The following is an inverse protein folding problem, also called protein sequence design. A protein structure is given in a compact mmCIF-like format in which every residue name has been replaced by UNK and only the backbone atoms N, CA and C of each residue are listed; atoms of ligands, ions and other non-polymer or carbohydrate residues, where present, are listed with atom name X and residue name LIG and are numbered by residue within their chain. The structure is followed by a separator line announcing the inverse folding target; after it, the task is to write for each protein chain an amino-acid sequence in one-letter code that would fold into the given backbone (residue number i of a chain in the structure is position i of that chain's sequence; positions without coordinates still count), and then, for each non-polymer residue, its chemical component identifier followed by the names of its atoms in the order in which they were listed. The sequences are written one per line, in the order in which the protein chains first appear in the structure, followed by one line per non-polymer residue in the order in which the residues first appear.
data_IF_426440208551
#
_entry.id   IF_426440208551
#
_cell.length_a   1.000
_cell.length_b   1.000
_cell.length_c   1.000
_cell.angle_alpha   90.00
_cell.angle_beta   90.00
_cell.angle_gamma   90.00
#
_symmetry.space_group_name_H-M   'P 1'
#
loop_
_entity.id
_entity.type
_entity.pdbx_description
1 polymer ?
#
# COMPACT_ATOMS: atom_id res chain seq x y z
N UNK A 1 76.08 12.44 52.51
CA UNK A 1 75.87 11.12 52.84
C UNK A 1 74.39 11.04 52.69
N UNK A 2 74.24 9.50 52.22
CA UNK A 2 73.03 8.65 51.32
C UNK A 2 72.62 8.43 51.90
N UNK A 3 71.17 7.82 50.93
CA UNK A 3 69.80 6.75 50.90
C UNK A 3 68.03 7.81 51.87
N UNK A 4 66.93 7.18 51.28
CA UNK A 4 66.63 6.32 50.12
C UNK A 4 65.51 6.40 49.61
N UNK A 5 65.13 5.94 48.60
CA UNK A 5 64.35 5.83 47.10
C UNK A 5 62.86 5.33 47.69
N UNK A 6 62.21 5.76 48.01
CA UNK A 6 60.71 4.93 48.09
C UNK A 6 59.48 5.05 46.89
N UNK A 7 59.83 3.93 46.40
CA UNK A 7 58.78 3.25 45.25
C UNK A 7 57.28 3.13 45.59
N UNK A 8 56.22 3.10 44.73
CA UNK A 8 54.90 2.67 44.77
C UNK A 8 54.10 2.66 45.14
N UNK A 9 52.48 3.23 44.91
CA UNK A 9 52.41 2.49 43.76
C UNK A 9 51.04 3.55 43.61
N UNK A 10 50.71 3.18 41.89
CA UNK A 10 49.74 3.90 40.98
C UNK A 10 48.78 2.55 41.13
N UNK A 11 47.42 3.37 41.54
CA UNK A 11 46.14 2.63 41.54
C UNK A 11 45.53 2.87 40.57
N UNK A 12 45.61 1.92 39.33
CA UNK A 12 44.32 2.41 38.34
C UNK A 12 42.66 2.16 38.39
N UNK A 13 42.67 2.71 38.54
CA UNK A 13 40.89 3.30 38.70
C UNK A 13 40.27 2.70 37.20
N UNK A 14 39.72 1.21 37.82
CA UNK A 14 39.38 0.51 36.13
C UNK A 14 37.66 0.83 36.39
N UNK A 15 37.48 1.98 35.47
CA UNK A 15 36.01 2.30 34.66
C UNK A 15 35.46 0.98 33.97
N UNK A 16 34.80 -0.06 34.87
CA UNK A 16 33.65 -0.76 34.15
C UNK A 16 32.82 0.00 33.48
N UNK A 17 32.88 0.16 32.07
CA UNK A 17 31.96 0.46 31.20
C UNK A 17 30.84 -0.42 30.61
N UNK A 18 29.82 -0.59 31.39
CA UNK A 18 28.77 -1.98 30.83
C UNK A 18 28.43 -1.60 30.12
N UNK A 19 29.12 -1.55 28.82
CA UNK A 19 28.13 -1.14 27.31
C UNK A 19 26.98 -2.48 27.43
N UNK A 20 25.61 -1.51 27.63
CA UNK A 20 24.00 -2.09 27.73
C UNK A 20 24.17 -2.34 25.75
N UNK A 21 24.62 -3.31 25.19
CA UNK A 21 24.28 -3.73 24.04
C UNK A 21 22.72 -4.37 24.20
N UNK A 22 22.30 -3.07 23.41
CA UNK A 22 20.85 -3.28 23.70
C UNK A 22 20.47 -3.83 21.84
N UNK A 23 20.22 -5.17 22.22
CA UNK A 23 20.14 -6.11 21.19
C UNK A 23 18.52 -4.72 20.22
N UNK A 24 18.78 -4.68 19.39
CA UNK A 24 17.71 -4.52 17.98
C UNK A 24 16.79 -5.02 18.08
N UNK A 25 15.78 -5.39 18.70
CA UNK A 25 15.10 -6.44 18.59
C UNK A 25 14.37 -5.95 17.16
N UNK A 26 14.99 -6.47 15.79
CA UNK A 26 14.60 -7.27 15.22
C UNK A 26 13.52 -7.18 14.74
N UNK A 27 11.74 -6.03 14.50
CA UNK A 27 10.66 -6.60 14.32
C UNK A 27 11.03 -7.65 12.95
N UNK A 28 9.79 -8.76 13.42
CA UNK A 28 9.42 -9.40 12.82
C UNK A 28 8.17 -9.58 12.37
N UNK A 29 7.73 -10.35 11.42
CA UNK A 29 6.43 -10.55 11.27
C UNK A 29 5.30 -10.44 12.55
N UNK A 30 4.19 -9.92 12.77
CA UNK A 30 3.69 -9.66 14.42
C UNK A 30 2.10 -9.12 13.68
N UNK A 31 1.39 -9.14 14.79
CA UNK A 31 -0.27 -9.24 14.77
C UNK A 31 -0.56 -8.28 15.59
N UNK A 32 -1.55 -7.23 15.09
CA UNK A 32 -1.72 -6.46 15.95
C UNK A 32 -2.80 -6.97 17.07
N UNK A 33 -3.22 -6.21 18.37
CA UNK A 33 -3.86 -6.84 19.42
C UNK A 33 -4.83 -5.57 19.47
N UNK A 34 -4.03 -4.69 19.17
CA UNK A 34 -4.82 -2.91 20.11
C UNK A 34 -4.81 -3.07 21.56
N UNK A 35 -4.22 -3.72 22.24
CA UNK A 35 -4.50 -4.44 23.91
C UNK A 35 -4.23 -2.59 24.84
N UNK A 36 -3.61 -1.57 24.35
CA UNK A 36 -3.06 -0.62 25.06
C UNK A 36 -3.24 0.35 24.52
N UNK A 37 -3.10 0.92 23.44
CA UNK A 37 -3.91 2.25 22.23
C UNK A 37 -3.69 1.90 20.81
N UNK A 38 -4.31 2.70 20.09
CA UNK A 38 -3.88 2.99 18.45
C UNK A 38 -3.05 3.32 18.21
N UNK A 39 -1.75 3.45 19.00
CA UNK A 39 -0.51 3.65 18.08
C UNK A 39 0.08 2.47 17.40
N UNK A 40 0.71 2.65 16.35
CA UNK A 40 1.32 1.36 15.52
C UNK A 40 2.60 1.46 16.19
N UNK A 41 3.50 2.22 16.11
CA UNK A 41 4.42 2.34 16.66
C UNK A 41 4.56 1.67 18.76
N UNK A 42 3.56 1.84 19.33
CA UNK A 42 3.38 0.98 20.53
C UNK A 42 3.53 -0.76 20.74
N UNK A 43 4.84 -1.21 21.02
CA UNK A 43 5.09 -2.77 21.08
C UNK A 43 3.53 -3.39 21.78
N UNK A 44 3.36 -2.48 22.55
CA UNK A 44 2.00 -3.29 23.85
C UNK A 44 1.13 -3.32 23.15
N UNK A 45 0.94 -3.33 22.15
CA UNK A 45 -0.19 -3.17 21.13
C UNK A 45 -0.07 -4.30 20.15
N UNK A 46 1.34 -5.15 19.96
CA UNK A 46 1.57 -6.16 19.12
C UNK A 46 1.76 -7.66 19.99
N UNK A 47 1.47 -8.40 19.26
CA UNK A 47 1.60 -9.85 20.19
C UNK A 47 2.91 -10.43 20.68
N UNK A 48 3.82 -10.00 19.66
CA UNK A 48 5.27 -10.53 19.82
C UNK A 48 5.49 -9.40 20.80
N UNK A 49 5.52 -8.08 21.05
CA UNK A 49 5.87 -6.91 21.28
C UNK A 49 7.09 -6.23 20.35
N UNK A 50 6.55 -6.45 18.91
CA UNK A 50 7.53 -5.54 17.86
C UNK A 50 6.99 -5.54 16.96
N UNK A 51 6.25 -4.32 16.78
CA UNK A 51 6.16 -3.52 15.52
C UNK A 51 6.44 -3.71 14.26
N UNK A 52 5.84 -4.38 13.06
CA UNK A 52 6.45 -4.80 11.95
C UNK A 52 6.69 -3.33 11.66
N UNK A 53 7.95 -3.61 10.61
CA UNK A 53 8.56 -2.48 9.97
C UNK A 53 9.14 -2.75 8.64
N UNK A 54 10.47 -2.43 7.78
CA UNK A 54 10.64 -3.01 6.63
C UNK A 54 11.19 -4.73 6.30
N UNK A 55 9.78 -5.12 5.64
CA UNK A 55 10.14 -6.47 4.71
C UNK A 55 9.23 -7.51 5.61
N UNK A 56 8.38 -6.91 6.32
CA UNK A 56 7.89 -7.18 7.44
C UNK A 56 5.74 -7.71 6.98
N UNK A 57 5.45 -8.40 7.68
CA UNK A 57 4.12 -8.57 7.51
C UNK A 57 3.55 -8.26 8.53
N UNK A 58 2.37 -7.19 8.54
CA UNK A 58 1.37 -6.70 9.75
C UNK A 58 0.52 -7.59 9.59
N UNK A 59 0.14 -8.23 10.25
CA UNK A 59 -1.27 -9.34 10.80
C UNK A 59 -2.45 -8.56 11.55
N UNK A 60 -3.48 -8.22 10.83
CA UNK A 60 -5.06 -7.96 11.62
C UNK A 60 -5.79 -9.27 11.46
N UNK A 61 -6.23 -9.75 12.32
CA UNK A 61 -7.04 -11.16 12.45
C UNK A 61 -8.01 -11.28 13.63
N UNK A 62 -8.00 -10.34 14.20
CA UNK A 62 -8.86 -10.21 15.41
C UNK A 62 -9.42 -9.02 15.22
N UNK A 63 -10.49 -8.54 16.61
CA UNK A 63 -11.56 -7.36 16.98
C UNK A 63 -10.59 -6.49 17.38
N UNK A 64 -9.37 -6.40 17.59
CA UNK A 64 -8.39 -4.98 17.14
C UNK A 64 -8.84 -4.62 18.99
N UNK A 65 -9.66 -4.92 19.82
CA UNK A 65 -9.63 -4.57 21.25
C UNK A 65 -10.49 -2.60 21.37
N UNK A 66 -10.84 -2.91 20.05
CA UNK A 66 -11.29 -1.50 19.86
C UNK A 66 -10.90 -0.47 19.61
N UNK A 67 -9.71 -0.91 19.53
CA UNK A 67 -8.45 -0.09 18.48
C UNK A 67 -8.45 -0.02 17.20
N UNK A 68 -9.20 0.03 16.23
CA UNK A 68 -9.10 -0.06 15.04
C UNK A 68 -9.20 0.47 13.78
N UNK A 69 -9.14 1.83 14.55
CA UNK A 69 -8.30 2.92 13.54
C UNK A 69 -6.93 3.57 14.02
N UNK A 70 -6.11 2.81 13.52
CA UNK A 70 -4.11 2.87 13.54
C UNK A 70 -4.03 4.09 13.75
N UNK A 71 -2.99 4.76 14.50
CA UNK A 71 -2.51 6.32 13.78
C UNK A 71 -1.09 5.59 14.29
N UNK A 72 -0.68 5.75 11.96
CA UNK A 72 0.76 5.53 12.45
C UNK A 72 1.65 6.36 12.90
N UNK A 73 1.48 7.61 13.62
CA UNK A 73 2.43 8.37 13.99
C UNK A 73 3.36 9.03 13.07
N UNK A 74 2.84 9.57 12.14
CA UNK A 74 3.57 9.92 10.95
C UNK A 74 3.67 9.43 9.62
N UNK A 75 4.71 7.99 9.65
CA UNK A 75 5.09 7.43 8.62
C UNK A 75 5.73 5.72 9.55
N UNK A 76 4.98 4.65 8.50
CA UNK A 76 5.33 3.15 8.70
C UNK A 76 5.73 2.87 7.59
N UNK A 77 6.84 2.03 7.33
CA UNK A 77 6.70 1.02 6.15
C UNK A 77 6.52 -0.36 6.87
N UNK A 78 6.35 -0.96 5.36
CA UNK A 78 6.32 -2.45 5.98
C UNK A 78 6.67 -3.60 4.18
N UNK A 79 6.47 -4.17 4.35
CA UNK A 79 5.85 -5.09 3.31
C UNK A 79 4.57 -5.57 3.07
N UNK A 80 4.00 -5.75 4.13
CA UNK A 80 2.81 -6.26 3.76
C UNK A 80 1.75 -6.21 4.92
N UNK A 81 0.86 -5.71 4.49
CA UNK A 81 -0.92 -5.28 5.72
C UNK A 81 -1.46 -6.76 5.16
N UNK A 82 -1.79 -7.60 6.00
CA UNK A 82 -2.47 -8.98 5.80
C UNK A 82 -4.00 -8.67 6.89
N UNK A 83 -4.95 -8.86 6.25
CA UNK A 83 -6.48 -8.79 7.12
C UNK A 83 -6.41 -10.40 6.89
N UNK A 84 -6.73 -11.04 8.21
CA UNK A 84 -6.88 -12.30 8.12
C UNK A 84 -8.39 -12.93 8.82
N UNK A 85 -8.89 -14.14 8.53
CA UNK A 85 -9.78 -14.54 9.33
C UNK A 85 -11.06 -13.84 9.46
N UNK A 86 -12.56 -14.54 9.92
CA UNK A 86 -13.54 -14.27 10.13
C UNK A 86 -13.72 -12.76 10.88
N UNK A 87 -12.66 -12.97 11.53
CA UNK A 87 -12.59 -12.23 12.99
C UNK A 87 -12.19 -10.84 13.19
N UNK A 88 -11.35 -10.06 12.16
CA UNK A 88 -10.91 -9.39 11.53
C UNK A 88 -11.85 -8.09 11.96
N UNK A 89 -11.71 -6.94 12.69
CA UNK A 89 -12.38 -5.80 12.82
C UNK A 89 -12.66 -5.15 11.22
N UNK A 90 -13.28 -3.94 11.01
CA UNK A 90 -12.54 -2.91 10.06
C UNK A 90 -11.58 -2.30 10.86
N UNK A 91 -10.77 -2.31 10.31
CA UNK A 91 -9.01 -1.51 10.47
C UNK A 91 -9.40 -0.22 9.46
N UNK A 92 -8.91 0.68 9.94
CA UNK A 92 -8.28 2.02 9.06
C UNK A 92 -7.32 2.20 9.37
N UNK A 93 -6.20 2.30 8.55
CA UNK A 93 -4.89 2.55 8.59
C UNK A 93 -4.32 3.75 8.25
N UNK A 94 -3.96 4.59 9.59
CA UNK A 94 -3.95 5.67 9.21
C UNK A 94 -4.81 6.66 10.28
N UNK A 95 -4.97 7.71 11.32
CA UNK A 95 -5.72 8.16 12.06
C UNK A 95 -5.92 9.58 11.40
N UNK A 96 -6.99 9.93 11.96
CA UNK A 96 -7.31 11.96 11.23
C UNK A 96 -7.40 12.22 9.84
N UNK A 97 -7.52 12.99 9.46
CA UNK A 97 -7.70 13.68 7.81
C UNK A 97 -7.19 12.84 7.22
N UNK A 98 -7.74 12.45 5.80
CA UNK A 98 -6.71 11.27 4.64
C UNK A 98 -5.45 11.96 4.33
N UNK A 99 -4.61 10.92 4.07
CA UNK A 99 -3.72 11.87 3.58
C UNK A 99 -2.72 12.71 4.94
N UNK A 100 -2.82 12.86 6.35
CA UNK A 100 -2.09 12.85 7.34
C UNK A 100 -0.81 12.47 7.57
N UNK A 101 -1.11 10.91 7.34
CA UNK A 101 0.23 10.04 7.75
C UNK A 101 0.36 9.09 6.25
N UNK A 102 1.89 8.50 6.31
CA UNK A 102 2.02 7.86 5.23
C UNK A 102 2.01 6.66 6.04
N UNK A 103 1.71 5.44 4.93
CA UNK A 103 2.56 4.01 4.64
C UNK A 103 2.95 3.98 3.72
N UNK A 104 4.23 3.46 3.55
CA UNK A 104 4.58 2.97 2.63
C UNK A 104 5.05 1.09 2.47
N UNK A 105 5.01 0.77 1.04
CA UNK A 105 5.08 -0.46 0.80
C UNK A 105 6.72 -0.71 0.60
N UNK A 106 7.35 -1.73 0.66
CA UNK A 106 8.54 -2.71 0.12
C UNK A 106 8.01 -2.74 -1.24
N UNK A 107 9.36 -2.56 -2.12
CA UNK A 107 9.60 -3.67 -3.72
C UNK A 107 8.15 -5.06 -3.23
N UNK A 108 7.67 -5.34 -4.33
CA UNK A 108 6.87 -6.74 -4.42
C UNK A 108 5.76 -6.50 -2.86
N UNK A 109 5.67 -5.54 -1.84
CA UNK A 109 4.59 -5.53 -1.08
C UNK A 109 3.35 -5.39 -1.23
N UNK A 110 2.81 -5.59 -0.33
CA UNK A 110 0.95 -5.96 -0.91
C UNK A 110 -0.24 -5.56 -0.18
N UNK A 111 -0.92 -5.09 0.15
CA UNK A 111 -2.23 -5.10 0.70
C UNK A 111 -3.00 -6.44 0.39
N UNK A 112 -3.69 -7.23 1.60
CA UNK A 112 -3.84 -8.95 1.07
C UNK A 112 -5.33 -8.64 2.19
N UNK A 113 -6.44 -9.19 1.75
CA UNK A 113 -7.58 -9.30 2.23
C UNK A 113 -7.61 -10.75 2.30
N UNK A 114 -8.45 -11.58 3.22
CA UNK A 114 -8.43 -12.84 2.98
C UNK A 114 -9.56 -13.14 2.78
N UNK A 115 -10.42 -14.56 2.50
CA UNK A 115 -11.42 -14.77 1.87
C UNK A 115 -12.49 -15.08 3.02
N UNK A 116 -12.18 -15.32 4.38
CA UNK A 116 -12.97 -14.84 5.31
C UNK A 116 -13.46 -13.77 6.08
N UNK A 117 -12.49 -12.79 5.46
CA UNK A 117 -12.87 -11.39 6.17
C UNK A 117 -13.77 -10.45 5.22
N UNK A 118 -15.08 -10.09 6.20
CA UNK A 118 -16.27 -9.67 5.81
C UNK A 118 -16.54 -8.56 6.16
N UNK A 119 -15.75 -7.91 6.74
CA UNK A 119 -15.58 -6.50 7.24
C UNK A 119 -14.80 -5.44 6.33
N UNK A 120 -15.33 -3.86 6.53
CA UNK A 120 -14.28 -2.85 5.15
C UNK A 120 -13.32 -3.03 5.88
N UNK A 121 -12.27 -2.82 5.06
CA UNK A 121 -11.13 -2.52 5.63
C UNK A 121 -10.44 -0.96 4.69
N UNK A 122 -10.25 0.07 5.38
CA UNK A 122 -9.76 1.49 5.01
C UNK A 122 -8.33 1.98 5.00
N UNK A 123 -7.37 2.02 4.27
CA UNK A 123 -6.33 2.53 4.08
C UNK A 123 -6.72 4.31 3.87
N UNK A 124 -6.34 4.98 4.92
CA UNK A 124 -7.11 5.90 5.03
C UNK A 124 -5.39 7.28 4.71
N UNK A 125 -3.91 6.60 5.21
CA UNK A 125 -3.14 6.98 4.91
C UNK A 125 -2.36 7.06 3.84
N UNK A 126 -1.68 8.39 3.53
CA UNK A 126 -1.43 8.51 2.15
C UNK A 126 -0.40 7.06 1.78
N UNK A 127 -0.22 6.54 0.89
CA UNK A 127 0.55 4.79 -0.07
C UNK A 127 1.86 5.79 -0.51
N UNK A 128 2.67 5.13 -0.39
CA UNK A 128 4.26 5.37 -0.56
C UNK A 128 4.60 4.00 -1.11
N UNK A 129 4.61 3.55 -2.76
CA UNK A 129 5.29 2.73 -3.39
C UNK A 129 6.23 2.92 -4.12
N UNK A 130 6.87 3.84 -3.73
CA UNK A 130 8.27 4.02 -4.44
C UNK A 130 9.33 2.98 -4.76
N UNK A 131 9.01 2.49 -3.73
CA UNK A 131 10.11 1.33 -3.45
C UNK A 131 10.01 -0.12 -4.47
N UNK A 132 9.03 -0.23 -5.23
CA UNK A 132 8.29 -1.49 -6.47
C UNK A 132 7.23 -1.79 -6.68
N UNK A 133 6.88 -2.30 -7.33
CA UNK A 133 5.91 -2.87 -8.15
C UNK A 133 4.89 -3.47 -6.66
N UNK A 134 3.61 -2.91 -6.32
CA UNK A 134 2.53 -3.46 -5.20
C UNK A 134 1.56 -4.44 -6.07
N UNK A 135 0.52 -5.23 -4.99
CA UNK A 135 -0.50 -6.01 -5.32
C UNK A 135 -1.08 -5.64 -4.19
N UNK A 136 -2.53 -5.43 -4.63
CA UNK A 136 -3.53 -5.41 -3.91
C UNK A 136 -4.42 -6.40 -3.78
N UNK A 137 -4.65 -7.34 -3.10
CA UNK A 137 -5.56 -8.90 -3.06
C UNK A 137 -6.82 -8.57 -2.13
N UNK A 138 -7.95 -8.56 -2.84
CA UNK A 138 -9.11 -8.58 -1.71
C UNK A 138 -9.91 -10.13 -2.40
N UNK A 139 -9.78 -10.90 -1.55
CA UNK A 139 -10.29 -12.65 -1.41
C UNK A 139 -11.77 -12.73 -0.64
N UNK A 140 -11.99 -11.57 0.25
CA UNK A 140 -13.03 -11.57 1.08
C UNK A 140 -13.94 -10.38 0.86
N UNK A 141 -15.05 -10.68 1.17
CA UNK A 141 -16.88 -9.97 1.34
C UNK A 141 -16.84 -8.49 1.52
N UNK A 142 -15.87 -8.47 2.48
CA UNK A 142 -15.84 -6.89 3.17
C UNK A 142 -14.49 -6.14 1.58
N UNK A 143 -15.04 -4.74 1.52
CA UNK A 143 -14.46 -3.81 0.58
C UNK A 143 -12.82 -3.64 0.95
N UNK A 144 -11.90 -3.57 0.40
CA UNK A 144 -10.76 -2.92 0.38
C UNK A 144 -11.42 -1.20 -0.29
N UNK A 145 -10.47 -0.30 0.57
CA UNK A 145 -10.58 1.02 -0.44
C UNK A 145 -9.15 1.46 0.37
N UNK A 146 -8.75 2.30 -0.48
CA UNK A 146 -7.62 2.65 -0.46
C UNK A 146 -8.31 4.12 -0.42
N UNK A 147 -7.98 5.12 0.58
CA UNK A 147 -8.78 6.39 0.78
C UNK A 147 -7.77 7.28 0.67
N UNK A 148 -6.32 7.20 0.63
CA UNK A 148 -5.27 7.98 0.94
C UNK A 148 -5.03 8.11 -0.81
N UNK A 149 -4.34 9.03 -0.60
CA UNK A 149 -3.51 9.16 -2.35
C UNK A 149 -2.32 8.28 -2.55
N UNK A 150 -1.80 7.73 -3.64
CA UNK A 150 -0.85 6.97 -4.30
C UNK A 150 0.00 8.21 -4.36
N UNK A 151 1.12 8.09 -3.25
CA UNK A 151 1.95 9.00 -3.62
C UNK A 151 3.53 9.20 -3.98
N UNK A 152 3.92 10.17 -4.77
CA UNK A 152 5.28 10.96 -5.39
C UNK A 152 5.87 9.87 -6.06
N UNK A 153 5.18 9.07 -6.75
CA UNK A 153 5.81 8.20 -8.09
C UNK A 153 7.22 8.89 -9.22
N UNK A 154 8.57 8.60 -8.34
CA UNK A 154 9.44 8.95 -8.86
C UNK A 154 9.86 8.02 -9.64
N UNK A 155 9.83 6.53 -10.37
CA UNK A 155 9.62 5.65 -11.58
C UNK A 155 8.14 5.34 -11.97
N UNK A 156 8.04 5.20 -12.88
CA UNK A 156 6.85 3.35 -13.23
C UNK A 156 6.69 2.74 -12.75
N UNK A 157 5.61 2.48 -12.27
CA UNK A 157 5.20 1.39 -11.22
C UNK A 157 4.27 0.28 -11.91
N UNK A 158 3.97 -0.79 -11.27
CA UNK A 158 2.67 -1.22 -11.39
C UNK A 158 1.85 -1.62 -10.53
N UNK A 159 0.78 -1.21 -10.45
CA UNK A 159 -0.68 -1.56 -9.41
C UNK A 159 -1.01 -2.91 -9.42
N UNK A 160 -0.86 -3.80 -9.66
CA UNK A 160 -1.73 -5.07 -9.60
C UNK A 160 -2.72 -5.31 -8.41
N UNK A 161 -4.00 -5.49 -9.29
CA UNK A 161 -5.22 -5.50 -8.57
C UNK A 161 -5.91 -6.78 -8.77
N UNK A 162 -6.16 -7.41 -7.76
CA UNK A 162 -6.14 -8.76 -7.74
C UNK A 162 -7.60 -9.88 -6.55
N UNK A 163 -7.61 -11.19 -6.82
CA UNK A 163 -9.09 -11.90 -5.88
C UNK A 163 -10.45 -10.93 -6.34
N UNK A 164 -11.45 -11.75 -5.72
CA UNK A 164 -12.87 -12.01 -5.90
C UNK A 164 -13.93 -11.01 -5.54
N UNK A 165 -12.92 -10.22 -3.99
CA UNK A 165 -13.71 -9.04 -3.38
C UNK A 165 -12.87 -7.43 -4.38
N UNK A 166 -13.92 -6.70 -4.17
CA UNK A 166 -13.62 -5.28 -4.59
C UNK A 166 -12.80 -4.55 -4.44
N UNK A 167 -12.06 -3.90 -4.60
CA UNK A 167 -11.08 -2.68 -4.32
C UNK A 167 -11.54 -1.12 -5.24
N UNK A 168 -11.63 -0.44 -4.12
CA UNK A 168 -11.63 1.23 -4.27
C UNK A 168 -10.53 1.82 -4.24
N UNK A 169 -9.83 2.62 -5.65
CA UNK A 169 -9.18 3.52 -5.39
C UNK A 169 -9.94 5.19 -5.15
N UNK A 170 -9.78 5.63 -3.97
CA UNK A 170 -10.65 6.92 -3.78
C UNK A 170 -9.75 7.88 -3.61
N UNK A 171 -8.35 8.04 -3.25
CA UNK A 171 -7.54 8.68 -3.46
C UNK A 171 -6.99 8.94 -4.80
N UNK A 172 -6.17 10.50 -4.88
CA UNK A 172 -5.54 10.62 -5.85
C UNK A 172 -4.25 10.08 -6.62
N UNK A 173 -4.02 9.67 -7.58
CA UNK A 173 -2.52 9.39 -7.44
C UNK A 173 -1.70 10.62 -8.12
N UNK A 174 -0.50 10.89 -7.36
CA UNK A 174 0.59 12.06 -7.24
C UNK A 174 1.64 10.99 -8.50
N UNK A 175 2.37 11.91 -8.58
CA UNK A 175 3.36 11.93 -9.69
C UNK A 175 4.50 12.49 -9.23
N UNK A 176 5.52 12.52 -8.93
CA UNK A 176 6.77 13.67 -8.99
C UNK A 176 6.80 14.34 -10.07
N UNK A 177 6.57 15.41 -9.84
CA UNK A 177 6.91 16.35 -11.05
C UNK A 177 8.01 16.45 -11.73
N UNK A 178 9.14 16.20 -11.41
CA UNK A 178 10.39 16.36 -11.42
C UNK A 178 11.06 14.85 -12.14
N UNK A 179 10.49 13.82 -12.10
CA UNK A 179 10.84 12.46 -12.07
C UNK A 179 9.41 11.87 -13.18
N UNK A 180 8.62 12.02 -13.44
CA UNK A 180 7.10 12.00 -13.78
C UNK A 180 6.89 10.46 -13.74
N UNK A 181 7.23 9.87 -12.60
CA UNK A 181 6.95 8.12 -12.92
C UNK A 181 5.85 7.84 -13.06
N UNK A 182 5.09 7.06 -13.66
CA UNK A 182 3.68 6.88 -13.54
C UNK A 182 3.07 5.67 -13.44
N UNK A 183 1.77 5.54 -12.88
CA UNK A 183 1.74 4.33 -12.44
C UNK A 183 0.79 3.58 -14.04
N UNK A 184 0.91 2.26 -13.60
CA UNK A 184 0.56 1.03 -14.76
C UNK A 184 -0.83 0.55 -13.18
N UNK A 185 -1.95 0.51 -13.68
CA UNK A 185 -2.56 -0.14 -13.32
C UNK A 185 -2.86 -1.87 -13.83
N UNK A 186 -2.72 -2.97 -13.50
CA UNK A 186 -3.41 -4.17 -13.88
C UNK A 186 -4.18 -4.40 -12.70
N UNK A 187 -5.34 -5.53 -13.72
CA UNK A 187 -6.57 -5.73 -13.29
C UNK A 187 -6.53 -7.23 -13.68
N UNK A 188 -6.56 -8.30 -12.73
CA UNK A 188 -6.71 -9.80 -13.01
C UNK A 188 -7.50 -10.68 -12.89
N UNK A 189 -8.24 -10.26 -11.52
CA UNK A 189 -8.87 -11.13 -11.06
C UNK A 189 -10.79 -10.96 -11.25
N UNK A 190 -11.51 -11.21 -10.75
CA UNK A 190 -13.38 -10.91 -10.94
C UNK A 190 -13.60 -10.27 -9.84
N UNK A 191 -13.22 -9.77 -8.31
CA UNK A 191 -13.54 -8.59 -7.83
C UNK A 191 -13.72 -7.02 -8.84
N UNK A 192 -14.27 -6.44 -8.79
CA UNK A 192 -14.38 -4.93 -9.24
C UNK A 192 -13.02 -3.99 -8.31
N UNK A 193 -12.69 -3.28 -9.50
CA UNK A 193 -11.56 -2.01 -9.51
C UNK A 193 -12.46 -0.83 -9.37
N UNK A 194 -12.86 -0.11 -8.61
CA UNK A 194 -13.45 1.26 -8.69
C UNK A 194 -12.53 2.32 -8.34
N UNK A 195 -12.32 3.10 -9.23
CA UNK A 195 -11.59 4.83 -8.77
C UNK A 195 -12.64 5.52 -8.84
N UNK A 196 -12.87 6.07 -7.33
CA UNK A 196 -14.09 7.17 -7.04
C UNK A 196 -13.83 8.50 -6.70
N UNK A 197 -12.64 8.50 -6.96
CA UNK A 197 -11.77 10.37 -7.07
C UNK A 197 -12.52 10.69 -7.60
N UNK A 198 -12.93 12.09 -7.57
CA UNK A 198 -13.61 13.22 -8.56
C UNK A 198 -12.73 13.98 -8.87
N UNK A 199 -12.61 13.97 -10.01
CA UNK A 199 -11.69 14.31 -10.95
C UNK A 199 -10.56 13.78 -11.77
N UNK A 200 -9.54 14.72 -12.21
CA UNK A 200 -8.69 13.51 -13.30
C UNK A 200 -7.70 13.04 -12.31
N UNK A 201 -7.36 11.53 -12.70
CA UNK A 201 -6.37 10.66 -12.31
C UNK A 201 -5.40 10.46 -13.80
N UNK A 202 -3.86 10.95 -13.30
CA UNK A 202 -3.43 10.23 -14.36
C UNK A 202 -2.75 8.82 -14.11
N UNK A 203 -2.93 8.25 -15.08
CA UNK A 203 -1.95 6.56 -15.33
C UNK A 203 -1.49 6.49 -16.69
N UNK A 204 -0.40 5.61 -16.53
CA UNK A 204 0.30 5.10 -17.73
C UNK A 204 -0.54 4.35 -18.60
N UNK A 205 -0.95 3.25 -17.82
CA UNK A 205 -2.00 2.13 -18.66
C UNK A 205 -2.66 1.76 -17.69
N UNK A 206 -4.13 1.69 -18.63
CA UNK A 206 -4.98 0.79 -17.50
C UNK A 206 -4.74 -0.83 -18.23
N UNK A 207 -4.40 -2.18 -17.70
CA UNK A 207 -4.70 -3.24 -18.23
C UNK A 207 -5.92 -3.85 -17.63
N UNK A 208 -6.67 -4.05 -18.47
CA UNK A 208 -8.38 -5.02 -17.92
C UNK A 208 -8.16 -6.38 -18.24
N UNK A 209 -7.46 -7.25 -17.50
CA UNK A 209 -7.43 -8.40 -17.80
C UNK A 209 -8.08 -9.27 -16.88
N UNK A 210 -9.62 -9.01 -16.75
CA UNK A 210 -10.87 -9.66 -16.25
C UNK A 210 -12.05 -9.58 -16.86
N UNK A 211 -12.32 -10.67 -17.63
CA UNK A 211 -13.34 -11.21 -18.38
C UNK A 211 -14.65 -10.91 -16.91
N UNK A 212 -13.97 -11.28 -15.78
CA UNK A 212 -15.54 -11.24 -14.97
C UNK A 212 -16.15 -10.16 -13.86
N UNK A 213 -15.00 -9.52 -13.89
CA UNK A 213 -14.99 -8.13 -12.75
C UNK A 213 -15.06 -6.95 -13.62
N UNK A 214 -15.50 -5.62 -13.12
CA UNK A 214 -15.48 -4.25 -13.40
C UNK A 214 -14.35 -3.33 -13.46
N UNK A 215 -14.19 -2.65 -14.24
CA UNK A 215 -13.50 -1.41 -13.98
C UNK A 215 -14.81 -0.46 -13.57
N UNK A 216 -14.97 0.29 -12.80
CA UNK A 216 -15.94 1.53 -12.18
C UNK A 216 -14.99 2.63 -12.32
N UNK A 217 -15.54 3.54 -13.02
CA UNK A 217 -15.15 5.03 -12.83
C UNK A 217 -16.04 5.79 -12.43
N UNK A 218 -16.30 6.43 -10.87
CA UNK A 218 -17.15 6.67 -10.04
C UNK A 218 -17.49 8.23 -11.15
N UNK A 219 -18.61 9.01 -10.54
CA UNK A 219 -19.36 10.07 -11.03
C UNK A 219 -18.65 10.89 -11.19
N UNK A 220 -17.76 11.63 -12.15
CA UNK A 220 -16.87 13.01 -11.90
C UNK A 220 -15.67 12.12 -12.12
N UNK A 221 -15.65 11.08 -12.14
CA UNK A 221 -14.10 10.64 -12.11
C UNK A 221 -13.76 10.71 -13.57
N UNK A 222 -12.54 11.01 -13.82
CA UNK A 222 -11.68 11.17 -15.70
C UNK A 222 -10.53 10.63 -15.55
N UNK A 223 -10.24 9.14 -15.82
CA UNK A 223 -9.06 8.54 -15.78
C UNK A 223 -8.07 9.02 -17.76
N UNK A 224 -6.93 9.49 -17.08
CA UNK A 224 -6.29 10.48 -18.18
C UNK A 224 -5.37 9.47 -18.35
N UNK A 225 -5.35 8.62 -19.68
CA UNK A 225 -4.29 7.79 -20.01
C UNK A 225 -3.03 8.16 -20.87
N UNK A 226 -1.73 8.47 -20.35
CA UNK A 226 -0.61 9.22 -20.55
C UNK A 226 0.10 8.19 -20.99
N UNK A 227 0.15 7.60 -22.30
CA UNK A 227 1.32 6.28 -21.83
C UNK A 227 2.64 6.72 -22.54
N UNK A 228 2.75 8.21 -22.88
CA UNK A 228 4.51 8.22 -23.78
C UNK A 228 4.85 7.34 -24.99
N UNK A 229 3.65 7.27 -25.74
CA UNK A 229 3.80 6.22 -26.61
C UNK A 229 3.64 4.90 -26.71
N UNK A 230 3.15 4.40 -25.29
CA UNK A 230 3.07 2.71 -24.66
C UNK A 230 1.74 2.69 -25.01
N UNK A 231 1.47 1.29 -25.21
CA UNK A 231 -0.09 1.31 -24.58
C UNK A 231 -0.61 1.49 -23.65
N UNK A 232 -1.75 2.35 -23.94
CA UNK A 232 -2.79 3.31 -23.13
C UNK A 232 -3.94 2.72 -22.26
N UNK A 233 -4.76 1.51 -23.22
CA UNK A 233 -5.79 1.10 -22.48
C UNK A 233 -5.71 -0.49 -23.70
N UNK A 234 -5.28 -1.60 -22.31
CA UNK A 234 -5.41 -3.23 -22.87
C UNK A 234 -6.29 -3.95 -21.93
N UNK A 235 -6.42 -4.95 -22.72
CA UNK A 235 -6.72 -6.04 -22.46
C UNK A 235 -6.69 -7.48 -22.36
N UNK A 236 -6.15 -8.54 -21.89
CA UNK A 236 -5.72 -9.82 -22.36
C UNK A 236 -6.79 -11.05 -22.24
N UNK A 237 -7.88 -10.35 -21.61
CA UNK A 237 -8.95 -11.15 -21.51
C UNK A 237 -10.19 -11.00 -21.67
N UNK A 238 -10.44 -10.13 -22.35
CA UNK A 238 -12.01 -9.01 -22.13
C UNK A 238 -11.88 -8.45 -20.72
N UNK A 239 -13.03 -7.87 -20.86
CA UNK A 239 -13.94 -7.36 -19.41
C UNK A 239 -14.83 -5.91 -19.63
N UNK A 240 -15.24 -5.45 -18.51
CA UNK A 240 -16.11 -4.34 -18.68
C UNK A 240 -15.66 -2.80 -17.89
N UNK A 241 -15.46 -1.88 -18.94
CA UNK A 241 -15.38 -0.29 -18.14
C UNK A 241 -16.80 0.49 -18.13
N UNK A 242 -17.45 1.04 -17.42
CA UNK A 242 -18.08 1.61 -16.96
C UNK A 242 -18.27 3.17 -16.43
N UNK A 243 -18.91 4.14 -16.40
CA UNK A 243 -18.82 5.45 -15.82
C UNK A 243 -17.77 6.17 -16.18
N UNK A 244 -17.60 7.60 -15.95
CA UNK A 244 -16.73 8.50 -15.81
C UNK A 244 -16.48 8.80 -17.02
N UNK A 245 -15.21 9.33 -16.93
CA UNK A 245 -14.61 9.38 -18.42
C UNK A 245 -13.21 8.60 -19.00
N UNK A 246 -13.10 8.25 -19.97
CA UNK A 246 -11.29 7.81 -20.28
C UNK A 246 -10.85 8.91 -21.58
N UNK A 247 -10.16 9.53 -20.81
CA UNK A 247 -9.33 10.28 -21.91
C UNK A 247 -8.32 9.63 -22.33
N UNK A 248 -8.14 9.51 -23.58
CA UNK A 248 -7.11 9.22 -24.22
C UNK A 248 -5.86 10.16 -24.61
N UNK A 249 -4.69 10.53 -23.85
CA UNK A 249 -3.38 11.19 -24.63
C UNK A 249 -2.27 10.91 -25.01
N UNK A 250 -2.12 11.18 -25.88
CA UNK A 250 -0.91 10.73 -26.74
C UNK A 250 0.46 11.68 -26.79
N UNK A 251 1.19 11.79 -25.82
CA UNK A 251 2.13 12.80 -26.18
C UNK A 251 3.18 12.30 -27.48
N UNK A 252 2.39 11.75 -28.88
CA UNK A 252 2.68 11.44 -30.19
C UNK A 252 2.01 11.12 -30.93
N UNK A 253 2.56 10.56 -31.74
CA UNK A 253 1.48 10.11 -33.05
C UNK A 253 0.42 8.86 -33.28
N UNK A 254 1.38 8.16 -32.26
CA UNK A 254 1.03 6.57 -31.80
C UNK A 254 -0.49 6.61 -31.01
N UNK A 255 -1.80 6.58 -31.67
CA UNK A 255 -3.11 6.32 -30.93
C UNK A 255 -3.21 5.13 -31.40
N UNK A 256 -2.73 4.49 -31.79
CA UNK A 256 -2.85 2.55 -32.03
C UNK A 256 -2.31 1.55 -30.86
N UNK A 257 -2.05 2.20 -29.78
CA UNK A 257 -1.65 1.27 -28.42
C UNK A 257 -3.08 0.66 -27.73
N UNK A 258 -4.31 1.28 -28.16
CA UNK A 258 -5.39 0.34 -26.94
C UNK A 258 -6.21 -0.67 -27.90
N UNK A 259 -6.45 -1.92 -27.43
CA UNK A 259 -7.03 -2.89 -28.22
C UNK A 259 -6.85 -4.24 -27.00
N UNK A 260 -7.39 -4.92 -27.63
CA UNK A 260 -7.80 -6.52 -26.71
C UNK A 260 -6.71 -7.52 -27.34
N UNK A 261 -6.34 -8.86 -26.69
CA UNK A 261 -5.83 -9.97 -27.54
C UNK A 261 -6.82 -10.60 -28.64
N UNK A 262 -6.59 -11.43 -29.53
CA UNK A 262 -7.39 -11.59 -30.62
C UNK A 262 -8.37 -12.71 -29.77
N UNK A 263 -9.73 -12.33 -30.09
CA UNK A 263 -10.86 -13.72 -29.67
C UNK A 263 -11.50 -12.98 -28.21
N UNK A 264 -10.74 -11.59 -27.91
CA UNK A 264 -11.55 -11.28 -26.35
C UNK A 264 -12.27 -9.76 -26.93
N UNK A 265 -12.79 -9.34 -25.47
CA UNK A 265 -13.49 -7.99 -25.93
C UNK A 265 -13.77 -7.91 -24.67
N UNK A 266 -13.51 -5.91 -24.93
CA UNK A 266 -13.17 -5.18 -24.00
C UNK A 266 -14.45 -4.24 -24.24
N UNK A 267 -15.49 -4.32 -23.05
CA UNK A 267 -16.58 -3.46 -23.65
C UNK A 267 -16.52 -2.35 -22.28
N UNK A 268 -16.87 -0.87 -23.15
CA UNK A 268 -16.89 0.32 -22.45
C UNK A 268 -18.19 1.22 -22.72
N UNK A 269 -19.04 1.07 -21.32
CA UNK A 269 -19.81 1.54 -21.48
C UNK A 269 -19.90 2.85 -20.71
N UNK A 270 -20.61 4.07 -21.75
CA UNK A 270 -20.62 5.15 -21.35
C UNK A 270 -22.41 5.26 -20.26
N UNK A 271 -22.30 6.08 -19.30
CA UNK A 271 -23.60 6.28 -18.45
C UNK A 271 -24.44 7.55 -19.77
#
# INVERSE_FOLDING_TARGET
MPRGISRWLAAPLFVVVLSLIASVAHAGNDTWNGNVNNLWPNSGNWVGFSPPGPGETATFDNAGSGNTTIDLNGFVQVNTLLFDTGAAAAYTIGDGPVNSQTLKLDNLGAITINNTVTTNQLINAGLDINAGDVTFTNNGTGDLTIGGNILNLTADRVLNIAGSGNVALAGNIIDNAATRGRLTVTKTSSGDLSFTFPGSIEVRTLNVNSAAGLVQLGAGTTILLDNDGAAGLTSSTGGTITGGTIQLQTSGANGDDNGTAAGTTLTINSL
#
